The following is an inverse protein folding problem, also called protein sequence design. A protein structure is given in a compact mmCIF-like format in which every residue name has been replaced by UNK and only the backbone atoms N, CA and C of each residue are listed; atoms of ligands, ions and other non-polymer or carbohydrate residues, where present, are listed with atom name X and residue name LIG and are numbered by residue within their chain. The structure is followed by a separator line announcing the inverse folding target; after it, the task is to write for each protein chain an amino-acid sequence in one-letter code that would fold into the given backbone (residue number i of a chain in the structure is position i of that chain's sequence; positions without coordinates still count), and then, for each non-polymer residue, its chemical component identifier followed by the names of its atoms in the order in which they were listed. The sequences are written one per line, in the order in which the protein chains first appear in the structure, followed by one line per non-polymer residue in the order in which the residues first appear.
data_IF_149435752711
#
_entry.id   IF_149435752711
#
_cell.length_a   1.000
_cell.length_b   1.000
_cell.length_c   1.000
_cell.angle_alpha   90.00
_cell.angle_beta   90.00
_cell.angle_gamma   90.00
#
_symmetry.space_group_name_H-M   'P 1'
#
loop_
_entity.id
_entity.type
_entity.pdbx_description
1 polymer ?
#
# COMPACT_ATOMS: atom_id res chain seq x y z
N UNK A 1 -15.55 -10.94 -8.79
CA UNK A 1 -15.01 -10.77 -7.09
C UNK A 1 -13.90 -9.33 -6.86
N UNK A 2 -13.82 -9.17 -6.30
CA UNK A 2 -12.75 -7.50 -6.10
C UNK A 2 -11.44 -8.32 -5.46
N UNK A 3 -10.70 -7.92 -6.27
CA UNK A 3 -9.06 -8.40 -5.61
C UNK A 3 -8.63 -6.85 -4.91
N UNK A 4 -7.96 -6.92 -4.27
CA UNK A 4 -7.96 -5.87 -3.65
C UNK A 4 -6.46 -5.22 -3.36
N UNK A 5 -6.09 -5.08 -4.60
CA UNK A 5 -4.40 -4.27 -5.45
C UNK A 5 -4.78 -3.40 -6.35
N UNK A 6 -4.29 -2.99 -6.62
CA UNK A 6 -3.60 -1.99 -7.81
C UNK A 6 -2.79 -2.83 -8.52
N UNK A 7 -2.38 -2.07 -10.06
CA UNK A 7 -1.98 -2.43 -10.74
C UNK A 7 -1.77 -3.85 -11.32
N UNK A 8 -2.82 -5.02 -10.92
CA UNK A 8 -2.96 -6.45 -11.39
C UNK A 8 -2.15 -6.70 -12.75
N UNK A 9 -1.18 -7.70 -12.45
CA UNK A 9 -0.45 -8.12 -13.98
C UNK A 9 -0.81 -9.49 -14.32
N UNK A 10 -1.00 -10.28 -13.41
CA UNK A 10 -1.99 -11.47 -13.71
C UNK A 10 -2.88 -12.47 -12.99
N UNK A 11 -3.50 -13.46 -13.38
CA UNK A 11 -4.19 -13.80 -12.26
C UNK A 11 -3.31 -15.18 -12.99
N UNK A 12 -3.03 -15.92 -11.49
CA UNK A 12 -2.01 -16.98 -11.84
C UNK A 12 -2.67 -18.32 -11.39
N UNK A 13 -3.69 -18.17 -10.72
CA UNK A 13 -4.73 -19.69 -10.39
C UNK A 13 -5.89 -19.38 -10.09
N UNK A 14 -6.94 -20.12 -10.38
CA UNK A 14 -8.42 -19.71 -9.68
C UNK A 14 -8.95 -20.80 -9.36
N UNK A 15 -9.56 -21.12 -8.11
CA UNK A 15 -10.28 -22.04 -7.55
C UNK A 15 -11.69 -21.48 -7.03
N UNK A 16 -12.74 -22.25 -7.69
CA UNK A 16 -14.25 -22.09 -7.19
C UNK A 16 -14.51 -22.97 -6.86
N UNK A 17 -15.27 -23.07 -5.63
CA UNK A 17 -16.12 -23.78 -5.36
C UNK A 17 -15.44 -25.53 -4.92
N UNK A 18 -14.24 -25.28 -4.94
CA UNK A 18 -12.69 -26.53 -4.85
C UNK A 18 -12.99 -27.02 -6.12
N UNK A 19 -13.44 -26.44 -7.06
CA UNK A 19 -12.84 -26.77 -8.42
C UNK A 19 -11.67 -25.83 -9.09
N UNK A 20 -10.67 -26.22 -9.78
CA UNK A 20 -9.29 -25.36 -10.24
C UNK A 20 -10.11 -24.86 -11.82
N UNK A 21 -10.44 -23.78 -11.96
CA UNK A 21 -10.30 -23.38 -13.23
C UNK A 21 -9.29 -23.99 -14.22
N UNK A 22 -9.62 -24.03 -15.64
CA UNK A 22 -8.47 -24.85 -16.38
C UNK A 22 -7.71 -23.26 -17.54
N UNK A 23 -7.04 -23.72 -17.92
CA UNK A 23 -6.20 -22.94 -18.85
C UNK A 23 -7.20 -21.91 -19.41
N UNK A 24 -8.26 -22.63 -19.94
CA UNK A 24 -9.45 -21.98 -21.16
C UNK A 24 -9.97 -21.18 -20.15
N UNK A 25 -10.69 -21.67 -19.19
CA UNK A 25 -11.38 -20.32 -17.86
C UNK A 25 -10.57 -19.42 -17.56
N UNK A 26 -9.25 -19.61 -17.23
CA UNK A 26 -8.22 -18.58 -16.82
C UNK A 26 -8.14 -17.24 -17.80
N UNK A 27 -8.47 -17.62 -19.38
CA UNK A 27 -8.32 -16.75 -20.33
C UNK A 27 -9.17 -15.91 -20.49
N UNK A 28 -10.57 -16.35 -19.65
CA UNK A 28 -11.90 -15.90 -19.92
C UNK A 28 -11.87 -14.61 -18.81
N UNK A 29 -10.92 -14.86 -17.99
CA UNK A 29 -10.70 -13.85 -16.63
C UNK A 29 -10.45 -12.45 -17.28
N UNK A 30 -11.42 -11.42 -16.56
CA UNK A 30 -11.03 -9.78 -17.15
C UNK A 30 -11.07 -9.38 -15.79
N UNK A 31 -9.53 -8.65 -15.72
CA UNK A 31 -9.73 -8.43 -14.40
C UNK A 31 -9.24 -6.40 -15.10
N UNK A 32 -10.21 -5.41 -13.90
CA UNK A 32 -9.57 -4.11 -13.88
C UNK A 32 -8.56 -4.00 -13.30
N UNK A 33 -7.42 -3.89 -14.08
CA UNK A 33 -5.74 -3.36 -13.36
C UNK A 33 -5.90 -2.61 -12.31
N UNK A 34 -6.56 -1.07 -12.01
CA UNK A 34 -6.31 -0.13 -11.04
C UNK A 34 -7.30 -0.16 -10.33
N UNK A 35 -8.48 -0.98 -10.39
CA UNK A 35 -9.58 -1.23 -9.05
C UNK A 35 -9.81 -2.67 -8.80
N UNK A 36 -9.09 -3.81 -9.59
CA UNK A 36 -8.95 -5.00 -9.14
C UNK A 36 -10.29 -5.80 -9.02
N UNK A 37 -11.42 -5.16 -9.79
CA UNK A 37 -12.41 -5.95 -9.97
C UNK A 37 -12.40 -7.09 -11.26
N UNK A 38 -12.98 -8.03 -10.75
CA UNK A 38 -12.95 -9.43 -11.86
C UNK A 38 -14.34 -9.95 -11.98
N UNK A 39 -14.58 -10.75 -13.36
CA UNK A 39 -15.77 -11.29 -13.54
C UNK A 39 -15.81 -12.84 -12.83
N UNK A 40 -15.11 -13.12 -12.34
CA UNK A 40 -14.71 -14.38 -11.14
C UNK A 40 -16.13 -14.42 -10.28
N UNK A 41 -16.81 -15.60 -10.54
CA UNK A 41 -18.27 -15.66 -9.82
C UNK A 41 -17.63 -16.73 -8.70
N UNK A 42 -18.97 -17.62 -8.15
CA UNK A 42 -18.57 -18.17 -7.17
C UNK A 42 -19.11 -17.97 -5.57
N UNK A 43 -19.24 -19.08 -4.48
CA UNK A 43 -19.85 -18.75 -3.27
C UNK A 43 -17.73 -18.78 -2.52
N UNK A 44 -16.89 -19.92 -2.68
CA UNK A 44 -16.07 -19.92 -2.57
C UNK A 44 -14.86 -19.74 -3.40
N UNK A 45 -14.09 -19.04 -3.23
CA UNK A 45 -13.14 -18.39 -4.56
C UNK A 45 -12.08 -18.21 -3.84
N UNK A 46 -10.59 -18.50 -4.22
CA UNK A 46 -9.55 -18.65 -3.87
C UNK A 46 -8.52 -18.43 -5.51
N UNK A 47 -8.09 -16.98 -5.25
CA UNK A 47 -7.36 -16.69 -6.42
C UNK A 47 -5.92 -16.35 -5.97
N UNK A 48 -5.00 -17.12 -7.04
CA UNK A 48 -3.68 -16.55 -6.97
C UNK A 48 -3.26 -15.45 -8.29
N UNK A 49 -2.79 -14.59 -7.88
CA UNK A 49 -2.24 -13.38 -9.02
C UNK A 49 -1.03 -12.31 -8.69
N UNK A 50 -0.77 -12.10 -9.57
CA UNK A 50 0.52 -11.01 -9.40
C UNK A 50 -0.21 -9.69 -9.85
N UNK A 51 0.29 -8.47 -8.56
CA UNK A 51 0.27 -7.62 -8.37
C UNK A 51 1.12 -6.06 -7.98
N UNK A 52 1.43 -5.02 -8.75
CA UNK A 52 2.13 -3.77 -8.14
C UNK A 52 2.57 -3.44 -9.41
N UNK A 53 3.65 -2.54 -8.98
CA UNK A 53 4.07 -1.72 -9.60
C UNK A 53 4.97 -1.81 -10.12
N UNK A 54 5.72 -1.69 -11.43
CA UNK A 54 7.39 -1.99 -12.07
C UNK A 54 7.00 -1.54 -13.10
N UNK A 55 8.26 -0.26 -13.11
CA UNK A 55 8.81 0.18 -12.13
C UNK A 55 8.05 0.93 -10.80
N UNK A 56 8.61 0.90 -9.67
CA UNK A 56 7.59 1.54 -8.70
C UNK A 56 7.89 3.05 -8.85
N UNK A 57 6.81 3.70 -8.85
CA UNK A 57 6.86 4.81 -8.23
C UNK A 57 7.79 5.56 -7.95
N UNK A 58 8.12 7.02 -8.21
CA UNK A 58 9.55 7.50 -7.31
C UNK A 58 9.07 8.56 -6.34
N UNK A 59 7.42 8.93 -6.66
CA UNK A 59 7.08 9.28 -4.79
C UNK A 59 7.10 8.18 -3.94
N UNK A 60 6.79 7.31 -4.08
CA UNK A 60 5.77 5.93 -3.02
C UNK A 60 7.74 5.38 -2.85
N UNK A 61 8.82 5.36 -3.97
CA UNK A 61 10.43 5.41 -3.39
C UNK A 61 10.86 6.35 -2.45
N UNK A 62 10.53 7.59 -2.80
CA UNK A 62 10.90 8.90 -2.11
C UNK A 62 10.33 8.75 -0.93
N UNK A 63 9.42 8.93 -0.55
CA UNK A 63 8.22 8.41 0.96
C UNK A 63 8.95 7.46 1.77
N UNK A 64 8.88 6.01 0.87
CA UNK A 64 9.39 5.35 1.70
C UNK A 64 10.92 5.77 2.49
N UNK A 65 11.67 6.39 1.86
CA UNK A 65 13.14 6.87 2.14
C UNK A 65 12.55 7.69 3.25
N UNK A 66 11.79 8.76 3.40
CA UNK A 66 11.76 9.79 4.15
C UNK A 66 11.30 9.05 5.33
N UNK A 67 10.22 8.40 5.34
CA UNK A 67 9.69 7.97 6.33
C UNK A 67 11.10 6.74 7.01
N UNK A 68 11.71 6.05 6.41
CA UNK A 68 12.59 5.27 7.27
C UNK A 68 13.62 6.24 7.81
N UNK A 69 14.05 7.32 7.05
CA UNK A 69 15.03 8.03 7.87
C UNK A 69 14.28 8.73 8.72
N UNK A 70 13.37 8.95 8.85
CA UNK A 70 12.68 10.10 9.90
C UNK A 70 12.62 9.06 11.17
N UNK A 71 12.58 7.92 10.76
CA UNK A 71 12.43 6.80 11.58
C UNK A 71 13.90 6.36 12.68
N UNK A 72 14.81 6.22 11.37
CA UNK A 72 16.31 6.39 12.06
C UNK A 72 16.59 7.52 12.86
N UNK A 73 16.17 8.39 12.16
CA UNK A 73 16.69 9.91 13.35
C UNK A 73 16.01 10.35 14.40
N UNK A 74 14.77 9.59 14.43
CA UNK A 74 13.99 9.68 15.85
C UNK A 74 13.93 8.95 17.08
N UNK A 75 14.72 8.69 18.07
CA UNK A 75 14.92 7.52 18.48
C UNK A 75 13.46 7.88 19.12
N UNK A 76 12.68 6.72 19.34
CA UNK A 76 11.30 5.80 19.96
C UNK A 76 11.02 7.07 21.35
N UNK A 77 10.25 8.27 21.00
CA UNK A 77 9.04 8.94 21.41
C UNK A 77 10.10 10.25 22.40
N UNK A 78 11.09 10.61 21.80
CA UNK A 78 11.18 12.08 21.87
C UNK A 78 11.17 13.38 20.93
N UNK A 79 10.60 14.06 21.66
CA UNK A 79 9.93 15.51 21.01
C UNK A 79 11.13 16.51 21.20
N UNK A 80 11.85 16.29 21.65
CA UNK A 80 12.64 17.52 21.78
C UNK A 80 14.14 16.88 22.04
N UNK A 81 15.29 17.01 22.18
CA UNK A 81 16.58 16.87 22.66
C UNK A 81 17.19 18.07 22.83
N UNK A 82 17.87 18.68 24.32
CA UNK A 82 18.20 19.60 24.69
C UNK A 82 19.68 19.50 25.46
N UNK A 83 20.63 19.97 24.76
CA UNK A 83 22.09 19.59 25.65
C UNK A 83 22.83 21.05 25.35
N UNK A 84 22.83 21.45 26.40
CA UNK A 84 23.68 23.32 26.73
C UNK A 84 22.37 24.06 26.30
N UNK A 85 23.53 24.92 25.13
CA UNK A 85 22.54 25.75 24.17
C UNK A 85 21.88 25.82 22.83
N UNK A 86 21.84 24.63 22.58
CA UNK A 86 21.14 23.83 21.55
C UNK A 86 20.06 23.09 21.83
N UNK A 87 19.31 23.63 21.16
CA UNK A 87 17.43 22.56 21.42
C UNK A 87 17.48 21.78 19.57
N UNK A 88 17.25 20.61 19.96
CA UNK A 88 16.83 19.72 18.22
C UNK A 88 15.34 19.73 18.68
N UNK A 89 14.61 19.83 17.60
CA UNK A 89 13.11 19.28 17.88
C UNK A 89 13.12 18.53 16.50
N UNK A 90 12.07 17.12 16.81
CA UNK A 90 12.33 16.56 16.29
C UNK A 90 10.15 16.46 15.57
N UNK A 91 10.72 15.49 14.74
CA UNK A 91 9.11 15.43 13.70
C UNK A 91 8.78 15.33 14.53
N UNK A 92 6.89 15.96 14.64
CA UNK A 92 5.65 15.78 15.54
C UNK A 92 4.32 15.20 14.51
N UNK A 93 3.83 14.69 15.67
CA UNK A 93 2.01 14.51 14.59
C UNK A 93 1.19 15.11 15.18
N UNK A 94 1.58 15.45 15.98
CA UNK A 94 0.72 16.43 17.16
C UNK A 94 1.08 17.59 17.90
N UNK A 95 0.87 18.14 19.11
CA UNK A 95 1.69 19.07 19.54
C UNK A 95 1.79 18.04 21.27
N UNK A 96 3.20 17.95 21.18
CA UNK A 96 4.03 16.87 21.92
C UNK A 96 4.18 15.57 21.60
N UNK A 97 3.45 15.07 20.45
CA UNK A 97 3.32 13.56 20.07
C UNK A 97 4.84 13.34 19.29
N UNK A 98 5.28 12.37 19.78
CA UNK A 98 7.06 11.89 19.20
C UNK A 98 6.61 11.29 17.60
N UNK A 99 6.44 12.00 16.44
CA UNK A 99 6.08 11.13 15.18
C UNK A 99 6.16 9.62 14.86
N UNK A 100 7.08 9.29 15.40
CA UNK A 100 7.59 7.26 15.41
C UNK A 100 7.59 7.19 13.47
N UNK A 101 6.89 6.37 12.73
CA UNK A 101 6.87 5.78 11.61
C UNK A 101 5.41 6.45 11.21
N UNK A 102 4.48 7.25 11.99
CA UNK A 102 3.18 7.39 11.35
C UNK A 102 3.50 8.32 10.32
N UNK A 103 2.62 8.51 9.12
CA UNK A 103 2.67 8.94 8.13
C UNK A 103 1.97 10.62 8.82
N UNK A 104 2.49 11.90 8.00
CA UNK A 104 2.20 13.24 8.10
C UNK A 104 1.54 13.04 6.79
N UNK A 105 0.56 14.64 7.69
CA UNK A 105 -0.71 14.78 6.36
C UNK A 105 -0.41 14.62 4.89
N UNK A 106 0.90 16.19 5.10
CA UNK A 106 1.24 15.98 3.26
C UNK A 106 1.84 14.65 2.57
N UNK A 107 2.04 13.57 3.84
CA UNK A 107 3.11 12.40 2.65
C UNK A 107 1.55 11.53 2.67
N UNK A 108 0.61 11.31 3.61
CA UNK A 108 -1.01 11.05 3.44
C UNK A 108 -1.35 11.00 2.03
N UNK A 109 -1.39 12.80 1.62
CA UNK A 109 -1.68 13.32 0.12
C UNK A 109 -0.72 12.75 -0.97
N UNK A 110 0.61 12.29 -0.83
CA UNK A 110 0.94 11.73 -1.87
C UNK A 110 0.41 10.13 -1.96
N UNK A 111 0.15 9.69 -0.73
CA UNK A 111 -0.51 8.52 -1.48
C UNK A 111 -2.02 8.53 -1.63
N UNK A 112 -2.57 9.35 -1.87
CA UNK A 112 -4.03 9.60 -2.42
C UNK A 112 -4.32 9.08 -3.18
N UNK A 113 -3.24 9.16 -4.21
CA UNK A 113 -3.36 8.49 -6.04
C UNK A 113 -3.55 6.94 -5.87
N UNK A 114 -2.51 6.61 -5.20
CA UNK A 114 -2.24 5.15 -4.91
C UNK A 114 -3.35 4.63 -3.77
N UNK A 115 -4.84 4.98 -3.65
CA UNK A 115 -5.81 4.46 -2.39
C UNK A 115 -6.92 3.65 -3.54
N UNK A 116 -6.58 2.51 -3.12
CA UNK A 116 -7.39 1.45 -3.56
C UNK A 116 -8.86 2.00 -3.92
N UNK A 117 -9.69 2.62 -4.68
CA UNK A 117 -10.78 3.53 -4.75
C UNK A 117 -11.97 2.18 -4.65
N UNK A 118 -12.83 2.55 -3.44
CA UNK A 118 -14.25 1.99 -3.32
C UNK A 118 -15.21 2.36 -4.62
N UNK A 119 -15.46 1.34 -5.31
CA UNK A 119 -16.49 1.36 -6.34
C UNK A 119 -17.94 1.86 -5.33
N UNK A 120 -18.53 3.23 -5.83
CA UNK A 120 -19.51 3.67 -5.47
C UNK A 120 -21.10 2.56 -4.52
#
# INVERSE_FOLDING_TARGET
MWLRAMQIKSVDSVTVDGTDWDAELLDRVRVDPDVGWTNIEGRDVNVTFTAGYDPVPESIVSLTLQVAARALGSPLGFVREQAGGVAVTHTQIGFNQAGGVLLLPAEESVLDEYRIGRLP
#
